data_IF_322926568812
#
_entry.id   IF_322926568812
#
_cell.length_a   1.000
_cell.length_b   1.000
_cell.length_c   1.000
_cell.angle_alpha   90.00
_cell.angle_beta   90.00
_cell.angle_gamma   90.00
#
_symmetry.space_group_name_H-M   'P 1'
#
loop_
_entity.id
_entity.type
_entity.pdbx_description
1 polymer ?
#
# COMPACT_ATOMS: atom_id res chain seq x y z
N UNK A 1 -40.90 19.08 9.86
CA UNK A 1 -40.76 17.39 9.04
C UNK A 1 -39.46 16.72 9.52
N UNK A 2 -40.26 15.90 10.55
CA UNK A 2 -38.67 15.05 11.07
C UNK A 2 -38.14 14.13 10.21
N UNK A 3 -37.03 14.70 9.96
CA UNK A 3 -35.92 13.81 9.27
C UNK A 3 -35.77 12.26 9.77
N UNK A 4 -36.42 11.40 8.81
CA UNK A 4 -36.11 9.82 9.34
C UNK A 4 -34.95 9.57 9.46
N UNK A 5 -35.42 8.91 11.36
CA UNK A 5 -34.64 8.48 11.86
C UNK A 5 -33.41 7.23 11.38
N UNK A 6 -32.05 7.61 11.05
CA UNK A 6 -31.40 6.21 10.92
C UNK A 6 -31.86 5.42 11.49
N UNK A 7 -32.14 3.89 10.84
CA UNK A 7 -32.73 2.81 11.38
C UNK A 7 -31.41 2.24 11.78
N UNK A 8 -31.40 1.04 13.00
CA UNK A 8 -30.03 0.43 13.24
C UNK A 8 -28.56 0.29 12.12
N UNK A 9 -27.63 0.67 12.63
CA UNK A 9 -26.71 0.05 11.67
C UNK A 9 -26.67 -1.72 12.07
N UNK A 10 -26.47 -2.05 10.68
CA UNK A 10 -25.94 -3.40 10.16
C UNK A 10 -25.26 -4.17 10.60
N UNK A 11 -25.35 -5.13 11.29
CA UNK A 11 -24.03 -6.18 12.01
C UNK A 11 -22.66 -5.88 11.50
N UNK A 12 -23.16 -6.30 10.07
CA UNK A 12 -21.93 -6.24 8.88
C UNK A 12 -21.69 -4.63 8.92
N UNK A 13 -22.25 -3.69 8.91
CA UNK A 13 -21.45 -2.12 9.03
C UNK A 13 -20.91 -2.02 10.63
N UNK A 14 -21.31 -2.22 11.27
CA UNK A 14 -21.04 -2.58 12.93
C UNK A 14 -19.23 -3.35 12.92
N UNK A 15 -19.72 -4.11 12.49
CA UNK A 15 -18.15 -5.04 12.54
C UNK A 15 -16.72 -4.04 11.61
N UNK A 16 -17.57 -4.04 10.44
CA UNK A 16 -16.55 -3.32 9.47
C UNK A 16 -15.72 -1.76 10.34
N UNK A 17 -16.53 -0.99 10.55
CA UNK A 17 -16.37 0.15 11.52
C UNK A 17 -15.71 0.18 12.69
N UNK A 18 -15.71 -1.25 13.26
CA UNK A 18 -14.92 -1.91 14.81
C UNK A 18 -13.65 -2.07 14.21
N UNK A 19 -13.17 -2.99 12.81
CA UNK A 19 -12.30 -3.28 12.47
C UNK A 19 -11.15 -1.83 11.89
N UNK A 20 -12.13 -0.79 11.31
CA UNK A 20 -11.25 0.37 10.80
C UNK A 20 -10.89 0.58 12.22
N UNK A 21 -11.73 1.15 13.69
CA UNK A 21 -11.25 1.84 14.52
C UNK A 21 -10.03 1.39 15.44
N UNK A 22 -10.51 -0.53 15.30
CA UNK A 22 -9.14 -1.19 15.12
C UNK A 22 -7.65 -0.86 15.24
N UNK A 23 -7.43 -0.54 13.46
CA UNK A 23 -6.30 -0.02 12.85
C UNK A 23 -5.94 0.87 13.01
N UNK A 24 -6.79 2.32 13.30
CA UNK A 24 -6.42 3.58 13.37
C UNK A 24 -5.81 3.61 14.89
N UNK A 25 -6.52 3.00 15.97
CA UNK A 25 -5.79 2.78 17.37
C UNK A 25 -4.31 1.97 17.17
N UNK A 26 -4.00 1.07 16.51
CA UNK A 26 -2.74 0.34 16.36
C UNK A 26 -1.79 1.63 15.86
N UNK A 27 -2.26 2.36 14.34
CA UNK A 27 -1.57 3.58 13.78
C UNK A 27 -1.14 4.67 14.78
N UNK A 28 -2.23 4.73 15.79
CA UNK A 28 -2.02 5.47 16.52
C UNK A 28 -0.83 5.65 17.83
N UNK A 29 -1.00 3.99 18.37
CA UNK A 29 -0.12 3.73 19.06
C UNK A 29 1.41 3.71 18.56
N UNK A 30 1.89 3.23 17.17
CA UNK A 30 3.23 3.25 16.69
C UNK A 30 3.26 4.58 16.28
N UNK A 31 2.58 5.49 15.99
CA UNK A 31 2.91 6.90 15.63
C UNK A 31 3.53 7.74 16.96
N UNK A 32 2.91 7.24 18.09
CA UNK A 32 3.12 8.10 19.25
C UNK A 32 4.73 7.47 20.04
N UNK A 33 4.91 5.73 19.68
CA UNK A 33 5.90 5.26 20.38
C UNK A 33 6.96 5.74 19.58
N UNK A 34 6.96 5.86 18.63
CA UNK A 34 8.21 6.00 17.45
C UNK A 34 8.38 7.95 17.67
N UNK A 35 7.67 8.71 18.11
CA UNK A 35 7.59 10.18 18.42
C UNK A 35 8.35 10.94 17.28
N UNK A 36 8.38 11.04 16.38
CA UNK A 36 8.44 11.53 14.99
C UNK A 36 10.49 11.02 14.75
N UNK A 37 10.57 10.05 15.49
CA UNK A 37 12.26 9.58 14.61
C UNK A 37 12.08 8.93 13.87
N UNK A 38 11.12 8.44 13.22
CA UNK A 38 11.23 7.50 12.12
C UNK A 38 9.80 7.73 10.89
N UNK A 39 9.81 7.82 10.06
CA UNK A 39 8.65 7.44 9.27
C UNK A 39 7.59 6.28 9.36
N UNK A 40 6.65 6.52 9.48
CA UNK A 40 5.34 5.40 9.76
C UNK A 40 4.58 5.45 8.85
N UNK A 41 4.35 4.14 7.76
CA UNK A 41 3.94 3.57 6.75
C UNK A 41 2.52 2.67 7.05
N UNK A 42 1.23 3.45 7.03
CA UNK A 42 0.26 2.25 6.96
C UNK A 42 -0.41 1.47 6.10
N UNK A 43 -0.28 0.35 6.08
CA UNK A 43 -0.95 -0.71 5.34
C UNK A 43 -2.44 -0.99 5.31
N UNK A 44 -2.66 -0.39 3.96
CA UNK A 44 -4.25 0.41 3.95
C UNK A 44 -4.69 -0.46 2.66
N UNK A 45 -4.01 -1.44 1.97
CA UNK A 45 -4.91 -2.52 1.39
C UNK A 45 -6.11 -3.01 1.34
N UNK A 46 -6.91 -3.43 1.01
CA UNK A 46 -8.50 -3.90 0.46
C UNK A 46 -8.28 -4.57 -0.80
N UNK A 47 -9.63 -5.08 -0.79
CA UNK A 47 -10.14 -5.97 -1.70
C UNK A 47 -10.81 -4.67 -3.16
N UNK A 48 -11.08 -3.84 -2.66
CA UNK A 48 -11.90 -2.23 -3.52
C UNK A 48 -11.55 -1.35 -3.29
N UNK A 49 -10.95 -0.45 -4.37
CA UNK A 49 -10.73 1.18 -4.64
C UNK A 49 -11.39 1.98 -3.42
N UNK A 50 -12.63 1.62 -3.31
CA UNK A 50 -13.22 2.92 -2.22
C UNK A 50 -12.74 2.33 -0.99
N UNK A 51 -12.78 0.88 -0.61
CA UNK A 51 -11.96 0.42 0.74
C UNK A 51 -10.59 1.16 0.98
N UNK A 52 -9.91 0.69 -0.15
CA UNK A 52 -8.56 1.21 0.15
C UNK A 52 -8.26 3.10 0.10
N UNK A 53 -9.21 3.61 -0.25
CA UNK A 53 -9.16 5.44 -0.17
C UNK A 53 -9.98 5.79 1.16
N UNK A 54 -10.93 4.84 1.76
CA UNK A 54 -11.61 5.01 2.89
C UNK A 54 -10.72 4.75 4.31
N UNK A 55 -9.91 3.68 3.65
CA UNK A 55 -8.81 3.50 4.96
C UNK A 55 -7.60 4.27 4.83
N UNK A 56 -7.19 5.09 3.86
CA UNK A 56 -6.21 6.69 3.36
C UNK A 56 -7.04 7.75 4.36
N UNK A 57 -8.04 8.04 3.86
CA UNK A 57 -8.59 8.75 4.98
C UNK A 57 -8.43 9.19 6.05
N UNK A 58 -8.91 7.38 6.83
CA UNK A 58 -8.54 7.32 8.12
C UNK A 58 -7.15 7.20 8.90
N UNK A 59 -5.92 6.93 8.08
CA UNK A 59 -4.57 7.06 7.89
C UNK A 59 -4.09 8.89 7.77
N UNK A 60 -4.60 9.57 7.20
CA UNK A 60 -4.38 10.62 6.82
C UNK A 60 -4.48 11.60 8.19
N UNK A 61 -5.65 11.13 8.65
CA UNK A 61 -6.26 11.58 9.99
C UNK A 61 -5.62 11.33 11.14
N UNK A 62 -5.11 10.53 11.33
CA UNK A 62 -4.21 9.39 12.39
C UNK A 62 -3.03 10.17 12.39
N UNK A 63 -2.29 10.71 11.05
CA UNK A 63 -1.14 11.32 10.69
C UNK A 63 -0.08 10.83 10.43
N UNK A 64 0.04 9.53 9.87
CA UNK A 64 0.98 8.39 8.89
C UNK A 64 1.42 9.07 8.16
N UNK A 65 2.99 8.71 7.91
CA UNK A 65 3.57 9.83 6.61
C UNK A 65 3.53 9.06 5.29
N UNK A 66 2.96 7.97 5.62
CA UNK A 66 2.75 7.36 3.90
C UNK A 66 2.05 6.13 4.11
N UNK A 67 1.19 5.44 2.92
CA UNK A 67 0.55 4.41 2.57
C UNK A 67 1.06 3.35 1.75
N UNK A 68 1.48 1.98 2.23
CA UNK A 68 1.56 0.77 1.12
C UNK A 68 0.17 0.13 1.81
N UNK A 69 -0.13 0.00 -0.49
CA UNK A 69 -1.21 -0.55 -0.65
C UNK A 69 -0.79 -1.95 -1.34
N UNK A 70 -1.04 -2.81 -0.91
CA UNK A 70 -0.82 -4.15 -1.53
C UNK A 70 -2.37 -4.27 -2.78
N UNK A 71 -1.99 -5.08 -3.64
CA UNK A 71 -2.47 -5.42 -4.93
C UNK A 71 -3.82 -6.19 -4.68
N UNK A 72 -5.00 -5.95 -4.97
CA UNK A 72 -6.35 -6.61 -4.68
C UNK A 72 -6.08 -8.18 -4.57
N UNK A 73 -6.35 -9.78 -3.99
CA UNK A 73 -5.94 -10.59 -3.86
C UNK A 73 -7.13 -11.59 -3.39
N UNK A 74 -9.07 -11.67 -3.97
CA UNK A 74 -9.37 -11.95 -3.90
C UNK A 74 -10.02 -12.53 -5.59
N UNK A 75 -10.05 -11.73 -6.87
CA UNK A 75 -10.19 -11.75 -7.89
C UNK A 75 -8.76 -11.24 -8.50
N UNK A 76 -7.91 -11.73 -9.52
CA UNK A 76 -7.31 -11.26 -10.03
C UNK A 76 -7.03 -10.50 -11.26
N UNK A 77 -7.31 -9.02 -11.21
CA UNK A 77 -7.27 -8.03 -11.95
C UNK A 77 -6.34 -7.99 -13.07
N UNK A 78 -6.64 -7.30 -13.99
CA UNK A 78 -5.94 -7.15 -15.46
C UNK A 78 -4.81 -5.76 -15.25
N UNK A 79 -3.66 -5.99 -15.42
CA UNK A 79 -2.93 -4.89 -15.87
C UNK A 79 -3.51 -3.23 -15.51
N UNK A 80 -4.53 -3.43 -16.97
CA UNK A 80 -5.33 -2.32 -17.14
C UNK A 80 -6.26 -2.05 -15.64
N UNK A 81 -6.72 -3.07 -15.06
CA UNK A 81 -7.82 -2.34 -13.89
C UNK A 81 -7.17 -2.33 -12.27
N UNK A 82 -6.02 -2.85 -12.74
CA UNK A 82 -4.28 -2.48 -11.54
C UNK A 82 -4.27 -1.28 -11.64
N UNK A 83 -3.92 -0.61 -12.74
CA UNK A 83 -3.53 0.81 -13.25
C UNK A 83 -4.50 1.82 -12.50
N UNK A 84 -5.72 1.68 -13.24
CA UNK A 84 -7.27 2.42 -12.59
C UNK A 84 -7.33 2.53 -10.93
N UNK A 85 -7.16 1.19 -10.85
CA UNK A 85 -6.99 1.07 -9.32
C UNK A 85 -6.31 1.98 -8.34
N UNK A 86 -4.66 1.88 -8.67
CA UNK A 86 -3.62 2.73 -7.91
C UNK A 86 -3.74 4.28 -8.72
N UNK A 87 -3.90 4.49 -9.62
CA UNK A 87 -4.03 5.96 -9.85
C UNK A 87 -5.41 6.09 -9.42
N UNK A 88 -6.68 5.87 -8.98
CA UNK A 88 -7.49 6.33 -8.44
C UNK A 88 -7.56 6.25 -6.81
N UNK A 89 -6.36 5.72 -6.39
CA UNK A 89 -6.10 5.79 -4.55
C UNK A 89 -4.83 6.99 -5.00
N UNK A 90 -4.47 7.36 -5.66
CA UNK A 90 -3.51 8.28 -5.39
C UNK A 90 -3.64 9.28 -5.44
N UNK A 91 -4.75 9.36 -6.63
CA UNK A 91 -5.43 10.96 -6.45
C UNK A 91 -6.36 11.14 -5.22
N UNK A 92 -6.73 10.48 -4.41
CA UNK A 92 -8.02 10.15 -3.61
C UNK A 92 -6.88 10.92 -2.29
N UNK A 93 -5.92 10.44 -2.29
CA UNK A 93 -4.60 10.98 -0.99
C UNK A 93 -3.97 11.75 -0.98
N UNK A 94 -3.60 12.57 0.17
CA UNK A 94 -2.25 13.56 0.39
C UNK A 94 -1.07 12.31 0.61
N UNK A 95 -1.15 11.53 0.78
CA UNK A 95 -0.29 10.71 1.53
C UNK A 95 0.67 9.97 0.28
N UNK A 96 1.80 10.05 0.63
CA UNK A 96 2.92 9.24 -0.45
C UNK A 96 2.12 7.48 -0.75
N UNK A 97 2.12 7.30 -1.61
CA UNK A 97 1.77 5.93 -1.99
C UNK A 97 2.59 4.68 -2.60
N UNK A 98 3.05 3.74 -1.72
CA UNK A 98 3.78 2.62 -1.77
C UNK A 98 3.22 1.60 -2.45
N UNK A 99 3.14 1.37 -3.66
CA UNK A 99 2.73 -0.36 -4.21
C UNK A 99 3.51 -1.33 -3.19
N UNK A 100 2.78 -2.31 -3.20
CA UNK A 100 3.25 -3.37 -2.64
C UNK A 100 2.51 -4.86 -3.43
N UNK A 101 3.80 -5.27 -3.98
CA UNK A 101 3.59 -6.49 -4.83
C UNK A 101 3.76 -7.41 -3.80
N UNK A 102 3.04 -8.71 -3.19
CA UNK A 102 3.02 -10.14 -2.61
C UNK A 102 2.72 -11.49 -3.18
N UNK A 103 2.87 -11.77 -3.89
CA UNK A 103 2.60 -12.82 -5.12
C UNK A 103 2.18 -14.32 -4.11
N UNK A 104 3.12 -14.14 -2.91
CA UNK A 104 2.47 -15.54 -2.05
C UNK A 104 1.21 -14.90 -1.34
N UNK A 105 1.17 -13.94 -1.34
CA UNK A 105 -0.65 -13.31 -0.50
C UNK A 105 -1.70 -13.12 -1.26
N UNK A 106 -1.35 -12.79 -2.67
CA UNK A 106 -2.44 -12.61 -3.30
C UNK A 106 -2.88 -13.36 -4.45
N UNK A 107 -2.61 -14.71 -4.27
CA UNK A 107 -3.24 -15.61 -5.53
C UNK A 107 -1.90 -15.71 -6.51
N UNK A 108 -0.93 -15.41 -6.61
CA UNK A 108 0.28 -15.58 -8.12
C UNK A 108 -0.21 -14.06 -8.82
N UNK A 109 -0.63 -12.90 -7.99
CA UNK A 109 -0.77 -11.62 -8.91
C UNK A 109 0.25 -10.70 -8.59
N UNK A 110 1.10 -10.52 -9.11
CA UNK A 110 2.75 -10.13 -9.15
C UNK A 110 2.37 -8.56 -10.01
N UNK A 111 3.06 -7.48 -10.05
CA UNK A 111 2.52 -6.04 -10.45
C UNK A 111 3.69 -6.51 -11.67
N UNK A 112 3.36 -6.14 -13.10
CA UNK A 112 4.31 -6.25 -14.34
C UNK A 112 5.26 -4.91 -14.20
N UNK A 113 6.25 -5.33 -14.44
CA UNK A 113 7.39 -4.37 -14.93
C UNK A 113 6.67 -3.38 -15.81
N UNK A 114 6.13 -3.41 -16.61
CA UNK A 114 5.46 -2.47 -17.48
C UNK A 114 4.95 -1.55 -16.63
N UNK A 115 3.81 -2.47 -15.98
CA UNK A 115 2.37 -1.37 -15.11
C UNK A 115 3.44 -0.88 -13.95
N UNK A 116 4.46 -0.91 -13.25
CA UNK A 116 5.12 0.07 -12.47
C UNK A 116 5.71 0.99 -13.01
N UNK A 117 6.36 0.78 -14.15
CA UNK A 117 7.16 2.33 -14.75
C UNK A 117 5.85 3.04 -14.95
N UNK A 118 4.78 2.68 -15.43
CA UNK A 118 4.15 3.56 -15.51
C UNK A 118 3.54 4.12 -14.46
N UNK A 119 2.98 3.78 -13.41
CA UNK A 119 2.53 3.98 -11.82
C UNK A 119 3.61 4.33 -11.26
N UNK A 120 4.77 4.54 -11.50
CA UNK A 120 5.96 5.58 -10.97
C UNK A 120 6.19 6.60 -11.91
N UNK A 121 5.88 7.25 -12.92
CA UNK A 121 4.97 8.38 -13.54
C UNK A 121 4.07 9.33 -12.83
N UNK A 122 3.48 8.61 -11.51
CA UNK A 122 2.16 9.56 -10.94
C UNK A 122 3.20 10.11 -9.79
N UNK A 123 2.61 11.52 -9.77
CA UNK A 123 4.13 11.95 -8.35
C UNK A 123 3.35 11.31 -6.80
N UNK A 124 2.50 10.72 -6.79
CA UNK A 124 1.79 10.59 -5.52
C UNK A 124 2.23 8.88 -5.41
N UNK A 125 2.71 8.55 -6.25
CA UNK A 125 3.28 6.53 -6.15
C UNK A 125 4.74 7.04 -6.01
N UNK A 126 5.43 6.75 -4.66
CA UNK A 126 6.63 7.46 -4.73
C UNK A 126 7.38 5.86 -4.78
N UNK A 127 6.95 4.53 -4.50
CA UNK A 127 7.56 3.84 -4.39
C UNK A 127 6.89 1.92 -4.94
N UNK A 128 7.99 1.06 -4.77
CA UNK A 128 7.75 -0.01 -4.45
C UNK A 128 7.95 -1.14 -3.61
N UNK A 129 7.10 -1.74 -2.45
CA UNK A 129 7.41 -3.02 -1.54
C UNK A 129 7.45 -4.09 -2.92
N UNK A 130 8.90 -5.00 -3.19
CA UNK A 130 8.64 -6.41 -3.72
C UNK A 130 8.66 -7.31 -2.50
N UNK A 131 7.92 -8.01 -2.24
CA UNK A 131 7.81 -9.60 -1.57
C UNK A 131 7.56 -10.36 -3.03
N UNK A 132 7.80 -10.84 -3.82
CA UNK A 132 7.97 -11.80 -4.62
C UNK A 132 9.06 -12.86 -4.64
N UNK A 133 10.31 -12.46 -3.77
CA UNK A 133 11.50 -13.19 -3.37
C UNK A 133 12.35 -13.35 -4.64
N UNK A 134 11.57 -13.17 -5.61
CA UNK A 134 12.47 -12.57 -6.76
C UNK A 134 13.65 -11.47 -7.16
N UNK A 135 14.40 -11.59 -7.37
CA UNK A 135 15.78 -10.50 -7.41
C UNK A 135 15.55 -9.83 -8.72
N UNK A 136 15.26 -10.90 -9.68
CA UNK A 136 15.25 -10.57 -11.10
C UNK A 136 14.41 -9.30 -11.12
N UNK A 137 12.76 -9.76 -10.73
CA UNK A 137 11.80 -9.08 -10.84
C UNK A 137 12.21 -7.35 -9.78
N UNK A 138 13.05 -7.86 -8.87
CA UNK A 138 13.33 -6.38 -8.15
C UNK A 138 14.39 -5.41 -8.89
N UNK A 139 15.44 -6.53 -9.49
CA UNK A 139 16.29 -5.26 -10.53
C UNK A 139 15.79 -5.33 -11.70
N UNK A 140 14.39 -5.32 -12.69
CA UNK A 140 13.66 -5.04 -13.37
C UNK A 140 12.75 -3.84 -12.76
N UNK A 141 12.65 -3.36 -11.98
CA UNK A 141 11.83 -2.22 -11.14
C UNK A 141 12.69 -1.48 -11.24
N UNK A 142 14.18 -1.98 -10.57
CA UNK A 142 15.07 -0.67 -10.14
C UNK A 142 15.81 -0.54 -11.85
N UNK A 143 15.78 -1.00 -12.49
CA UNK A 143 16.27 -0.52 -13.82
C UNK A 143 15.10 0.13 -14.79
N UNK A 144 13.66 -0.02 -14.70
CA UNK A 144 12.62 0.49 -15.46
C UNK A 144 12.03 1.88 -14.79
N UNK A 145 12.44 1.92 -13.35
CA UNK A 145 12.13 3.23 -12.87
C UNK A 145 12.55 4.24 -12.70
N UNK A 146 12.78 5.64 -12.31
CA UNK A 146 13.37 6.85 -12.09
C UNK A 146 13.91 6.50 -10.63
N UNK A 147 15.47 7.32 -10.88
CA UNK A 147 15.86 7.25 -9.42
C UNK A 147 15.52 7.72 -8.00
N UNK A 148 14.53 8.12 -7.92
CA UNK A 148 13.66 9.21 -6.85
C UNK A 148 12.81 8.39 -6.53
N UNK A 149 12.26 7.29 -7.40
CA UNK A 149 11.43 6.32 -7.29
C UNK A 149 11.67 4.64 -6.01
N UNK A 150 11.51 4.82 -5.14
CA UNK A 150 11.75 3.95 -4.12
C UNK A 150 11.38 2.65 -4.27
N UNK A 151 12.46 1.68 -4.61
CA UNK A 151 11.69 0.04 -4.47
C UNK A 151 12.99 -0.42 -3.68
N UNK A 152 11.60 -1.02 -2.70
CA UNK A 152 11.65 -2.02 -1.29
C UNK A 152 12.10 -3.21 -0.86
N UNK A 153 12.79 -3.81 -0.78
CA UNK A 153 12.79 -5.34 -0.27
C UNK A 153 11.53 -5.90 1.00
N UNK A 154 11.34 -6.66 0.11
CA UNK A 154 10.14 -7.60 1.54
C UNK A 154 10.84 -8.79 1.89
N UNK A 155 11.91 -9.32 1.12
CA UNK A 155 12.20 -10.19 1.86
C UNK A 155 14.06 -10.28 2.19
N UNK A 156 14.06 -10.36 3.63
CA UNK A 156 15.48 -10.07 4.64
C UNK A 156 16.57 -10.67 3.62
N UNK A 157 16.42 -12.21 3.25
CA UNK A 157 17.58 -12.65 1.99
C UNK A 157 18.06 -11.73 0.99
N UNK A 158 17.31 -11.01 0.48
CA UNK A 158 17.89 -10.25 -0.90
C UNK A 158 18.11 -9.03 -0.06
N UNK A 159 17.95 -8.46 1.09
CA UNK A 159 18.19 -7.04 1.22
C UNK A 159 19.63 -6.53 0.90
N UNK A 160 20.46 -7.30 0.91
CA UNK A 160 22.16 -7.32 0.54
C UNK A 160 22.06 -6.87 -0.71
N UNK A 161 21.79 -8.11 -1.52
CA UNK A 161 21.67 -8.09 -3.52
C UNK A 161 21.07 -6.79 -3.88
N UNK A 162 19.70 -6.97 -3.39
CA UNK A 162 18.94 -5.57 -3.48
C UNK A 162 19.94 -4.03 -3.52
N UNK A 163 20.58 -4.42 -2.25
CA UNK A 163 20.76 -2.86 -2.62
C UNK A 163 22.06 -2.62 -2.95
N UNK A 164 22.84 -3.59 -3.41
CA UNK A 164 23.76 -3.38 -4.11
C UNK A 164 23.59 -3.21 -5.46
N UNK A 165 22.26 -3.63 -5.95
CA UNK A 165 21.89 -3.21 -7.23
C UNK A 165 20.75 -1.96 -7.66
N UNK A 166 20.84 -0.99 -6.10
CA UNK A 166 20.19 0.49 -6.55
C UNK A 166 18.79 0.10 -5.30
N UNK A 167 18.12 -0.32 -4.72
CA UNK A 167 17.31 -0.31 -3.54
C UNK A 167 17.33 0.28 -2.79
N UNK A 168 16.43 1.37 -2.30
CA UNK A 168 16.49 2.25 -1.54
C UNK A 168 16.31 1.59 0.12
N UNK A 169 16.21 0.30 -0.14
CA UNK A 169 15.57 -0.37 1.47
C UNK A 169 14.81 -1.39 1.75
N UNK A 170 14.76 -1.61 2.58
CA UNK A 170 13.78 -3.10 3.03
C UNK A 170 12.60 -2.89 3.99
N UNK A 171 11.55 -3.66 3.87
CA UNK A 171 10.47 -3.59 4.62
C UNK A 171 9.71 -5.29 4.79
N UNK A 172 10.71 -5.54 6.10
CA UNK A 172 10.48 -7.33 6.41
C UNK A 172 9.80 -7.54 7.27
N UNK A 173 9.32 -8.81 7.63
CA UNK A 173 8.97 -9.63 8.62
C UNK A 173 9.95 -10.51 8.45
N UNK A 174 10.40 -10.35 10.15
CA UNK A 174 11.55 -11.84 10.40
C UNK A 174 11.14 -12.01 11.44
#
# INVERSE_FOLDING_TARGET
>A
RDAPRAGPVQPEVRERLKALTERAKVWAIVLNETTERVPVYAGTGALTTRSVIQMNEMAERVGVDAVSVITPYFISPTDDELYRHYVAIADATALPVILYSNPGRTGGLQLSTDLVTKLSSHENIVGIKDSSGDLTQTMAYIEATEKDFAVLLGRDTLIYAGLIHGAKGAITAT
#
